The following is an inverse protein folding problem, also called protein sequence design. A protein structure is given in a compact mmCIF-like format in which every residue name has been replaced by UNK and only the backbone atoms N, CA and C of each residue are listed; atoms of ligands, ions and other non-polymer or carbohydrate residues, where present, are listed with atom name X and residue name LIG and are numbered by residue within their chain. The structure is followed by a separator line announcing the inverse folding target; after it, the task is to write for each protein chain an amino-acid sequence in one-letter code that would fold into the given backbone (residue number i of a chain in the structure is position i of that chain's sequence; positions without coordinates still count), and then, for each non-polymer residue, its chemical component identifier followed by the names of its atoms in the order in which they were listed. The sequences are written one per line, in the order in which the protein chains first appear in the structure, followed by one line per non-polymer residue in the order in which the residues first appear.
data_IF_194113618997
#
_entry.id   IF_194113618997
#
_cell.length_a   1.000
_cell.length_b   1.000
_cell.length_c   1.000
_cell.angle_alpha   90.00
_cell.angle_beta   90.00
_cell.angle_gamma   90.00
#
_symmetry.space_group_name_H-M   'P 1'
#
loop_
_entity.id
_entity.type
_entity.pdbx_description
1 polymer ?
#
# COMPACT_ATOMS: atom_id res chain seq x y z
N UNK A 1 12.12 -20.54 2.33
CA UNK A 1 12.92 -19.32 2.14
C UNK A 1 14.18 -19.39 1.64
N UNK A 2 14.43 -18.37 0.83
CA UNK A 2 15.84 -19.02 0.19
C UNK A 2 16.92 -19.02 0.97
N UNK A 3 17.20 -18.72 1.94
CA UNK A 3 18.39 -18.65 3.29
C UNK A 3 18.77 -20.42 3.34
N UNK A 4 17.86 -21.20 3.14
CA UNK A 4 18.13 -22.36 3.38
C UNK A 4 19.02 -22.97 2.85
N UNK A 5 20.28 -23.93 2.44
CA UNK A 5 21.20 -24.07 1.54
C UNK A 5 21.04 -25.12 0.44
N UNK A 6 19.77 -25.86 1.06
CA UNK A 6 19.04 -26.88 0.03
C UNK A 6 18.27 -25.89 -0.54
N UNK A 7 17.71 -25.05 -0.64
CA UNK A 7 16.77 -24.11 -1.67
C UNK A 7 17.25 -23.93 -2.97
N UNK A 8 16.22 -24.38 -3.96
CA UNK A 8 16.87 -24.39 -5.37
C UNK A 8 17.40 -22.84 -5.99
N UNK A 9 17.34 -22.02 -5.32
CA UNK A 9 17.94 -21.00 -5.55
C UNK A 9 19.11 -20.63 -4.94
N UNK A 10 19.38 -20.79 -3.24
CA UNK A 10 20.61 -21.21 -3.61
C UNK A 10 21.40 -22.38 -4.02
N UNK A 11 21.09 -22.85 -4.50
CA UNK A 11 22.11 -23.82 -5.13
C UNK A 11 21.95 -23.56 -6.58
N UNK A 12 21.47 -23.32 -7.01
CA UNK A 12 22.08 -21.95 -8.03
C UNK A 12 22.80 -21.00 -8.36
N UNK A 13 23.00 -19.85 -6.95
CA UNK A 13 23.89 -19.20 -6.78
C UNK A 13 24.77 -19.97 -6.50
N UNK A 14 25.18 -21.00 -5.85
CA UNK A 14 26.60 -21.61 -5.56
C UNK A 14 26.69 -21.81 -7.08
N UNK A 15 26.40 -22.93 -7.77
CA UNK A 15 26.73 -23.27 -9.09
C UNK A 15 27.39 -22.08 -9.76
N UNK A 16 26.77 -21.72 -9.90
CA UNK A 16 27.33 -20.09 -10.53
C UNK A 16 28.48 -19.67 -10.00
N UNK A 17 28.96 -19.20 -8.84
CA UNK A 17 30.15 -18.78 -8.11
C UNK A 17 30.60 -19.31 -8.19
N UNK A 18 30.87 -21.19 -7.99
CA UNK A 18 31.97 -22.15 -8.27
C UNK A 18 32.20 -21.44 -9.99
N UNK A 19 31.50 -21.79 -10.67
CA UNK A 19 31.60 -21.05 -12.14
C UNK A 19 32.04 -20.14 -12.96
N UNK A 20 32.82 -19.03 -11.72
CA UNK A 20 33.49 -18.04 -12.09
C UNK A 20 32.42 -16.72 -11.57
N UNK A 21 31.23 -16.88 -11.11
CA UNK A 21 30.28 -15.58 -10.70
C UNK A 21 29.14 -15.49 -12.18
N UNK A 22 28.35 -14.58 -11.67
CA UNK A 22 27.14 -14.37 -12.53
C UNK A 22 26.79 -12.63 -12.26
N UNK A 23 26.20 -11.89 -13.19
CA UNK A 23 25.79 -10.88 -12.67
C UNK A 23 24.27 -10.81 -11.88
N UNK A 24 24.37 -10.60 -10.76
CA UNK A 24 22.78 -10.57 -9.96
C UNK A 24 22.18 -10.11 -9.89
N UNK A 25 20.67 -9.84 -10.10
CA UNK A 25 19.31 -9.32 -10.36
C UNK A 25 19.59 -7.82 -8.55
N UNK A 26 19.41 -6.86 -8.96
CA UNK A 26 18.85 -5.79 -7.96
C UNK A 26 17.84 -5.65 -7.52
N UNK A 27 17.52 -5.81 -6.78
CA UNK A 27 16.10 -5.60 -5.92
C UNK A 27 14.98 -6.70 -6.34
N UNK A 28 13.73 -6.46 -6.15
CA UNK A 28 12.91 -7.47 -6.89
C UNK A 28 11.91 -6.73 -7.46
N UNK A 29 11.06 -7.67 -8.41
CA UNK A 29 9.87 -7.21 -8.97
C UNK A 29 8.45 -6.93 -8.80
N UNK A 30 8.64 -7.37 -7.60
CA UNK A 30 7.36 -7.56 -7.02
C UNK A 30 6.70 -6.53 -6.27
N UNK A 31 8.38 -5.34 -5.24
CA UNK A 31 7.78 -4.30 -4.76
C UNK A 31 8.94 -3.44 -4.82
N UNK A 32 9.95 -3.29 -5.20
CA UNK A 32 11.18 -2.43 -5.82
C UNK A 32 10.63 -0.64 -5.23
N UNK A 33 9.46 -0.54 -6.23
CA UNK A 33 9.01 0.11 -5.94
C UNK A 33 8.69 0.90 -4.40
N UNK A 34 8.26 0.21 -3.57
CA UNK A 34 7.81 0.24 -1.81
C UNK A 34 9.17 0.31 -1.51
N UNK A 35 10.42 -0.50 -1.79
CA UNK A 35 11.72 -0.37 -1.14
C UNK A 35 12.50 1.10 -1.64
N UNK A 36 11.98 1.41 -2.77
CA UNK A 36 12.80 2.97 -2.52
C UNK A 36 11.88 4.15 -2.53
N UNK A 37 10.51 4.00 -2.02
CA UNK A 37 9.86 5.12 -2.34
C UNK A 37 10.22 4.89 -0.74
N UNK A 38 9.34 4.34 0.45
CA UNK A 38 9.04 4.51 1.63
C UNK A 38 10.22 4.87 2.91
N UNK A 39 11.47 4.62 2.65
CA UNK A 39 12.33 5.51 3.17
C UNK A 39 12.00 6.77 3.44
N UNK A 40 11.61 7.88 2.33
CA UNK A 40 11.43 8.96 1.85
C UNK A 40 10.70 9.78 2.04
N UNK A 41 9.10 8.62 2.54
CA UNK A 41 7.98 8.67 3.02
C UNK A 41 7.02 8.64 4.26
N UNK A 42 7.86 7.58 5.08
CA UNK A 42 7.70 7.30 6.30
C UNK A 42 8.81 7.13 7.10
N UNK A 43 9.62 7.77 6.81
CA UNK A 43 11.42 7.20 7.39
C UNK A 43 11.83 5.90 7.61
N UNK A 44 11.30 4.90 6.92
CA UNK A 44 11.77 3.50 7.58
C UNK A 44 11.95 2.97 6.04
N UNK A 45 12.61 1.68 6.14
CA UNK A 45 12.83 0.65 5.27
C UNK A 45 11.26 0.59 4.82
N UNK A 46 11.37 -0.57 3.68
CA UNK A 46 10.35 -1.64 3.59
C UNK A 46 9.90 -2.93 4.28
N UNK A 47 11.52 -3.35 4.91
CA UNK A 47 11.52 -4.59 5.51
C UNK A 47 11.24 -3.84 6.94
N UNK A 48 11.44 -2.81 7.53
CA UNK A 48 11.09 -2.10 9.20
C UNK A 48 10.47 -1.72 9.33
N UNK A 49 9.24 -1.51 7.55
CA UNK A 49 8.00 -1.06 7.79
C UNK A 49 6.82 -2.64 8.21
N UNK A 50 7.09 -3.65 7.17
CA UNK A 50 6.65 -4.90 7.50
C UNK A 50 6.99 -5.67 8.97
N UNK A 51 7.62 -5.36 9.47
CA UNK A 51 8.20 -5.88 11.08
C UNK A 51 7.60 -4.84 12.16
N UNK A 52 7.08 -3.82 11.85
CA UNK A 52 6.24 -2.26 12.57
C UNK A 52 5.06 -2.29 12.49
N UNK A 53 4.74 -2.65 11.31
CA UNK A 53 3.43 -2.18 10.57
C UNK A 53 2.26 -2.20 11.48
N UNK A 54 0.92 -1.69 11.99
CA UNK A 54 -0.39 -1.56 11.94
C UNK A 54 -0.45 -3.04 12.25
N UNK A 55 -0.91 -3.72 13.10
CA UNK A 55 -2.05 -5.20 13.20
C UNK A 55 -3.02 -4.83 12.91
N UNK A 56 -4.06 -6.27 12.67
CA UNK A 56 -4.90 -6.40 12.60
C UNK A 56 -6.09 -5.69 13.82
N UNK A 57 -5.54 -6.12 14.88
CA UNK A 57 -6.77 -5.99 16.38
C UNK A 57 -6.88 -4.48 16.20
N UNK A 58 -5.54 -3.67 16.03
CA UNK A 58 -5.52 -2.11 16.59
C UNK A 58 -6.67 -1.65 15.01
N UNK A 59 -6.34 -2.14 14.24
CA UNK A 59 -7.46 -1.88 13.05
C UNK A 59 -8.51 -1.97 12.98
N UNK A 60 -8.89 -2.82 13.34
CA UNK A 60 -10.20 -3.48 14.08
C UNK A 60 -11.10 -2.51 15.65
N UNK A 61 -9.81 -1.96 16.11
CA UNK A 61 -10.54 -1.78 17.53
C UNK A 61 -10.99 -0.08 17.11
N UNK A 62 -9.54 0.93 16.26
CA UNK A 62 -9.53 1.94 15.91
C UNK A 62 -10.29 2.28 14.66
N UNK A 63 -10.28 1.84 13.59
CA UNK A 63 -10.85 2.09 12.17
C UNK A 63 -12.34 2.37 11.64
N UNK A 64 -12.51 3.21 11.41
CA UNK A 64 -13.92 3.36 10.78
C UNK A 64 -14.51 3.09 9.56
N UNK A 65 -13.12 3.27 8.48
CA UNK A 65 -13.33 3.33 6.66
C UNK A 65 -11.92 2.35 6.33
N UNK A 66 -11.93 1.78 5.94
CA UNK A 66 -11.18 1.38 5.03
C UNK A 66 -10.59 1.26 3.73
N UNK A 67 -10.42 1.91 2.66
CA UNK A 67 -10.02 2.13 1.44
C UNK A 67 -8.83 1.33 0.86
N UNK A 68 -9.55 0.91 0.38
CA UNK A 68 -8.59 -0.49 -0.93
C UNK A 68 -8.56 -0.15 -2.14
N UNK A 69 -7.25 0.20 -1.89
CA UNK A 69 -6.57 0.99 -3.78
C UNK A 69 -6.27 -0.99 -4.35
N UNK A 70 -6.72 -1.04 -5.40
CA UNK A 70 -6.26 -2.94 -6.12
C UNK A 70 -7.00 -3.89 -5.48
N UNK A 71 -8.06 -3.49 -4.71
CA UNK A 71 -9.25 -4.57 -3.76
C UNK A 71 -8.01 -5.06 -2.83
N UNK A 72 -8.51 -6.39 -1.76
CA UNK A 72 -8.08 -7.49 -1.26
C UNK A 72 -8.47 -8.56 -1.34
N UNK A 73 -7.87 -8.89 -2.86
CA UNK A 73 -7.93 -10.93 -3.12
C UNK A 73 -7.83 -11.74 -2.12
N UNK A 74 -8.10 -12.56 -1.61
CA UNK A 74 -7.93 -13.51 -0.61
C UNK A 74 -6.72 -14.62 -1.39
N UNK A 75 -6.73 -14.30 -2.38
CA UNK A 75 -5.71 -15.24 -2.74
C UNK A 75 -3.99 -14.67 -2.95
N UNK A 76 -4.27 -13.31 -2.60
CA UNK A 76 -2.98 -12.66 -2.33
C UNK A 76 -2.61 -12.95 -0.62
N UNK A 77 -3.30 -12.81 0.16
CA UNK A 77 -3.27 -12.85 1.97
C UNK A 77 -3.06 -14.16 2.30
N UNK A 78 -2.80 -14.76 1.25
CA UNK A 78 -2.20 -16.45 1.65
C UNK A 78 -0.96 -16.64 1.99
N UNK A 79 0.31 -15.56 2.11
CA UNK A 79 1.31 -15.82 2.39
C UNK A 79 1.66 -14.97 2.79
N UNK A 80 2.65 -14.68 4.01
CA UNK A 80 3.15 -13.32 4.47
C UNK A 80 4.90 -13.17 4.47
N UNK A 81 5.25 -11.93 3.97
CA UNK A 81 6.38 -12.11 3.99
C UNK A 81 7.59 -12.80 4.51
N UNK A 82 8.37 -13.79 3.76
CA UNK A 82 9.10 -14.68 4.79
C UNK A 82 8.83 -15.88 4.60
N UNK A 83 7.33 -16.04 3.95
CA UNK A 83 6.86 -17.76 3.88
C UNK A 83 5.43 -17.76 4.50
N UNK A 84 5.56 -19.08 4.76
CA UNK A 84 4.04 -19.48 4.80
C UNK A 84 3.79 -19.19 6.39
N UNK A 85 2.33 -18.00 6.95
CA UNK A 85 1.77 -17.57 8.18
C UNK A 85 0.57 -18.12 8.10
N UNK A 86 -0.11 -17.73 8.98
CA UNK A 86 -1.59 -17.97 9.60
C UNK A 86 -2.20 -17.09 8.23
N UNK A 87 -3.18 -18.02 7.66
CA UNK A 87 -4.69 -17.34 6.97
C UNK A 87 -5.16 -16.23 7.50
N UNK A 88 -5.05 -15.32 8.70
CA UNK A 88 -5.67 -14.53 9.16
C UNK A 88 -6.88 -13.55 8.71
N UNK A 89 -6.00 -13.17 7.59
CA UNK A 89 -6.78 -11.75 6.73
C UNK A 89 -8.17 -11.92 6.76
N UNK A 90 -8.34 -13.07 6.37
CA UNK A 90 -10.26 -13.42 6.05
C UNK A 90 -11.02 -13.02 7.28
N UNK A 91 -10.72 -13.86 7.95
CA UNK A 91 -11.19 -13.65 9.71
C UNK A 91 -11.59 -11.95 10.01
N UNK A 92 -10.24 -11.17 10.01
CA UNK A 92 -9.78 -10.20 10.51
C UNK A 92 -10.85 -9.26 9.68
N UNK A 93 -10.94 -9.42 8.43
CA UNK A 93 -11.89 -8.19 7.69
C UNK A 93 -13.43 -9.28 7.76
N UNK A 94 -13.81 -9.70 8.13
CA UNK A 94 -14.95 -10.36 8.53
C UNK A 94 -15.41 -9.66 9.72
N UNK A 95 -14.40 -9.70 11.17
CA UNK A 95 -14.28 -9.01 12.20
C UNK A 95 -14.84 -7.40 12.01
N UNK A 96 -13.79 -6.67 11.13
CA UNK A 96 -13.84 -5.32 10.56
C UNK A 96 -15.27 -5.13 10.13
N UNK A 97 -15.99 -5.80 9.46
CA UNK A 97 -17.02 -5.41 9.12
C UNK A 97 -18.28 -6.04 9.74
N UNK A 98 -18.21 -7.14 10.57
CA UNK A 98 -19.18 -6.96 12.27
C UNK A 98 -19.16 -5.92 12.91
N UNK A 99 -17.74 -5.35 13.30
CA UNK A 99 -18.29 -4.03 14.26
C UNK A 99 -18.55 -3.27 13.26
N UNK A 100 -19.12 -2.48 12.10
CA UNK A 100 -19.67 -1.52 11.52
C UNK A 100 -18.47 -1.07 11.09
N UNK A 101 -17.28 -1.29 10.46
CA UNK A 101 -16.44 -0.89 9.82
C UNK A 101 -16.71 -0.61 8.05
N UNK A 102 -16.91 0.90 7.44
CA UNK A 102 -16.32 0.84 6.18
C UNK A 102 -16.06 0.28 5.11
N UNK A 103 -16.18 0.21 3.97
CA UNK A 103 -15.00 -0.86 2.80
C UNK A 103 -15.04 0.27 1.57
N UNK A 104 -14.55 0.58 1.12
CA UNK A 104 -14.60 1.43 -0.44
C UNK A 104 -13.88 0.20 -1.09
N UNK A 105 -13.44 -0.58 -2.20
CA UNK A 105 -12.61 -0.98 -3.16
C UNK A 105 -12.75 -0.02 -4.14
N UNK A 106 -11.25 0.34 -4.51
CA UNK A 106 -11.40 0.97 -6.07
C UNK A 106 -10.19 0.24 -6.57
N UNK A 107 -10.91 -0.53 -7.73
CA UNK A 107 -10.19 -1.25 -8.37
C UNK A 107 -11.34 -1.30 -10.04
N UNK A 108 -10.19 -1.83 -10.83
CA UNK A 108 -10.57 -1.56 -12.53
C UNK A 108 -12.09 -3.26 -11.99
N UNK A 109 -11.57 -3.68 -11.26
CA UNK A 109 -12.53 -4.85 -11.20
C UNK A 109 -13.47 -5.15 -10.19
N UNK A 110 -14.29 -5.54 -10.17
CA UNK A 110 -15.76 -5.64 -8.65
C UNK A 110 -15.03 -6.70 -7.55
N UNK A 111 -14.86 -7.81 -8.18
CA UNK A 111 -14.15 -9.29 -8.03
C UNK A 111 -13.43 -8.82 -7.00
N UNK A 112 -12.70 -7.97 -7.03
CA UNK A 112 -11.61 -8.03 -5.89
C UNK A 112 -11.69 -8.25 -4.38
N UNK A 113 -13.00 -7.72 -3.95
CA UNK A 113 -13.43 -7.75 -2.64
C UNK A 113 -14.51 -8.41 -2.32
N UNK A 114 -14.34 -9.81 -3.41
CA UNK A 114 -15.47 -10.94 -2.35
C UNK A 114 -15.51 -11.25 -0.96
N UNK A 115 -14.83 -10.80 -0.29
CA UNK A 115 -15.01 -11.67 1.17
C UNK A 115 -16.09 -10.55 1.48
N UNK A 116 -16.37 -8.67 1.38
CA UNK A 116 -16.80 -7.67 1.82
C UNK A 116 -17.80 -7.76 0.84
N UNK A 117 -18.95 -8.50 0.96
CA UNK A 117 -20.60 -8.04 -0.04
C UNK A 117 -21.31 -6.79 0.31
N UNK A 118 -20.48 -5.88 0.98
CA UNK A 118 -20.72 -4.12 1.54
C UNK A 118 -20.22 -3.38 1.20
N UNK A 119 -19.07 -4.02 0.71
CA UNK A 119 -17.76 -2.82 0.12
C UNK A 119 -18.71 -1.95 -0.99
N UNK A 120 -18.41 -0.55 -0.78
CA UNK A 120 -18.76 0.23 -2.02
C UNK A 120 -17.63 0.33 -3.12
N UNK A 121 -17.62 0.10 -4.05
CA UNK A 121 -16.87 -0.16 -4.99
C UNK A 121 -16.88 0.74 -5.75
N UNK A 122 -15.70 1.67 -6.54
CA UNK A 122 -15.51 2.69 -7.13
C UNK A 122 -14.49 2.07 -8.14
N UNK A 123 -15.02 2.05 -9.42
CA UNK A 123 -14.42 1.62 -10.65
C UNK A 123 -13.33 2.73 -10.92
N UNK A 124 -12.23 2.17 -11.30
CA UNK A 124 -11.45 3.07 -11.81
C UNK A 124 -10.33 2.84 -13.28
N UNK A 125 -9.76 3.44 -13.64
CA UNK A 125 -8.94 3.34 -14.93
C UNK A 125 -7.66 2.77 -14.09
N UNK A 126 -6.98 1.61 -14.96
CA UNK A 126 -5.94 0.97 -14.39
C UNK A 126 -4.53 2.05 -14.36
N UNK A 127 -4.04 2.53 -13.56
CA UNK A 127 -2.63 3.22 -13.64
C UNK A 127 -3.22 4.61 -12.87
N UNK A 128 -4.60 5.11 -12.88
CA UNK A 128 -4.93 6.32 -12.67
C UNK A 128 -5.11 6.61 -10.74
N UNK A 129 -4.42 5.97 -10.24
CA UNK A 129 -4.72 5.69 -8.59
C UNK A 129 -4.37 6.92 -7.83
N UNK A 130 -2.78 6.87 -8.31
CA UNK A 130 -2.20 8.12 -7.62
C UNK A 130 -3.07 9.56 -8.40
N UNK A 131 -3.53 9.62 -9.51
CA UNK A 131 -4.72 10.72 -9.91
C UNK A 131 -5.74 11.28 -9.22
N UNK A 132 -6.57 9.80 -8.76
CA UNK A 132 -7.72 10.00 -7.64
C UNK A 132 -7.31 10.06 -6.03
N UNK A 133 -5.86 9.51 -5.69
CA UNK A 133 -5.48 10.64 -4.30
C UNK A 133 -5.13 11.95 -4.31
N UNK A 134 -4.69 12.48 -5.57
CA UNK A 134 -4.33 14.05 -5.59
C UNK A 134 -5.73 14.84 -5.53
N UNK A 135 -6.75 14.10 -6.46
CA UNK A 135 -7.67 14.73 -6.28
C UNK A 135 -8.76 14.51 -5.12
N UNK A 136 -8.08 13.80 -4.45
CA UNK A 136 -9.12 13.54 -2.91
C UNK A 136 -8.56 14.98 -1.94
N UNK A 137 -6.81 14.63 -1.84
CA UNK A 137 -6.08 15.68 -1.42
C UNK A 137 -6.39 17.04 -1.82
N UNK A 138 -6.78 17.25 -3.06
CA UNK A 138 -7.26 18.24 -3.40
C UNK A 138 -8.24 18.96 -2.74
N UNK A 139 -9.34 18.14 -2.70
CA UNK A 139 -10.97 18.58 -2.10
C UNK A 139 -10.79 19.04 -0.51
N UNK A 140 -9.77 17.37 -0.17
CA UNK A 140 -9.75 17.76 1.26
C UNK A 140 -9.24 19.28 1.73
N UNK A 141 -8.15 19.49 1.00
CA UNK A 141 -7.56 21.14 1.33
C UNK A 141 -8.67 22.15 1.24
N UNK A 142 -9.15 22.03 -0.02
CA UNK A 142 -10.37 23.12 -0.70
C UNK A 142 -11.67 23.32 0.45
N UNK A 143 -11.92 22.45 1.17
CA UNK A 143 -12.84 22.27 1.63
C UNK A 143 -12.66 22.02 3.43
N UNK A 144 -11.28 22.36 3.56
CA UNK A 144 -10.94 22.79 5.49
C UNK A 144 -11.07 21.63 5.51
N UNK A 145 -10.84 20.05 4.76
CA UNK A 145 -11.24 19.25 5.60
C UNK A 145 -10.01 18.65 6.47
N UNK A 146 -8.65 18.99 5.89
CA UNK A 146 -7.58 18.76 6.45
C UNK A 146 -7.36 19.18 7.78
N UNK A 147 -6.86 17.94 9.02
CA UNK A 147 -6.24 18.29 9.65
C UNK A 147 -4.97 18.76 9.72
N UNK A 148 -4.89 20.37 10.04
CA UNK A 148 -3.70 21.06 10.28
C UNK A 148 -2.71 21.03 11.35
N UNK A 149 -3.23 20.52 12.51
CA UNK A 149 -2.42 19.88 13.78
C UNK A 149 -2.04 18.72 13.49
N UNK A 150 -2.63 18.07 12.98
CA UNK A 150 -2.06 16.77 12.97
C UNK A 150 -1.00 16.98 11.40
N UNK A 151 -0.95 17.81 10.81
CA UNK A 151 -0.11 17.72 9.59
C UNK A 151 0.97 18.63 10.02
N UNK A 152 0.79 19.61 10.89
CA UNK A 152 2.16 20.32 11.46
C UNK A 152 2.92 19.64 12.31
N UNK A 153 2.25 18.74 12.99
CA UNK A 153 3.03 17.86 13.95
C UNK A 153 3.59 16.79 13.70
N UNK A 154 3.20 15.94 12.51
CA UNK A 154 3.67 14.90 11.85
C UNK A 154 4.06 14.87 10.36
N UNK A 155 3.94 15.68 9.59
CA UNK A 155 4.54 15.35 8.25
C UNK A 155 4.99 16.69 8.00
N UNK A 156 6.26 16.27 7.02
CA UNK A 156 7.33 17.44 7.17
C UNK A 156 7.28 17.53 4.87
N UNK A 157 7.43 18.81 4.43
CA UNK A 157 6.69 19.18 3.13
C UNK A 157 5.74 19.44 2.93
N UNK A 158 4.93 19.43 3.47
CA UNK A 158 3.41 19.44 3.58
C UNK A 158 3.22 21.13 2.42
N UNK A 159 3.48 22.18 2.75
CA UNK A 159 3.85 22.93 1.65
C UNK A 159 4.06 23.40 0.64
N UNK A 160 5.09 22.28 0.53
CA UNK A 160 5.80 21.92 -1.33
C UNK A 160 4.74 21.01 -2.05
N UNK A 161 3.89 20.04 -1.60
CA UNK A 161 2.85 19.57 -1.72
C UNK A 161 1.61 20.15 -2.02
N UNK A 162 1.45 20.96 -1.39
CA UNK A 162 0.56 22.12 -1.16
C UNK A 162 0.44 22.83 -2.46
N UNK A 163 1.65 23.72 -2.62
CA UNK A 163 1.99 24.41 -3.85
C UNK A 163 1.95 22.99 -5.45
N UNK A 164 2.52 22.09 -5.16
CA UNK A 164 1.89 21.28 -6.42
C UNK A 164 0.68 20.90 -6.79
N UNK A 165 -0.16 20.49 -5.40
CA UNK A 165 -1.48 20.17 -5.55
C UNK A 165 -2.24 21.08 -6.24
N UNK A 166 -1.82 22.29 -6.05
CA UNK A 166 -2.35 23.83 -6.23
C UNK A 166 -2.20 24.30 -7.86
N UNK A 167 -1.15 23.57 -8.17
CA UNK A 167 -0.89 23.67 -9.46
C UNK A 167 0.18 25.17 -9.36
N UNK A 168 0.86 25.46 -8.43
CA UNK A 168 1.59 26.65 -8.65
C UNK A 168 2.84 26.69 -8.75
N UNK A 169 3.50 25.01 -8.38
CA UNK A 169 4.68 24.53 -8.86
C UNK A 169 4.92 24.48 -10.48
N UNK A 170 3.72 23.87 -11.24
CA UNK A 170 3.72 22.90 -12.48
C UNK A 170 2.52 23.46 -13.62
N UNK A 171 2.00 24.41 -12.77
CA UNK A 171 1.02 25.36 -13.91
C UNK A 171 -0.56 24.48 -13.66
N UNK A 172 -0.53 23.00 -13.30
CA UNK A 172 -1.29 22.32 -13.22
C UNK A 172 -2.58 22.02 -11.81
N UNK A 173 -3.75 22.36 -11.29
CA UNK A 173 -4.08 22.13 -10.49
C UNK A 173 -4.88 20.79 -10.46
N UNK A 174 -4.38 19.60 -9.21
CA UNK A 174 -5.00 18.70 -9.57
C UNK A 174 -6.14 18.35 -8.86
N UNK A 175 -7.10 18.98 -9.39
CA UNK A 175 -8.89 19.04 -8.93
C UNK A 175 -8.96 17.40 -9.77
N UNK A 176 -10.22 16.92 -9.08
CA UNK A 176 -11.10 15.99 -9.64
C UNK A 176 -11.17 15.65 -11.13
N UNK A 177 -10.77 16.98 -11.90
CA UNK A 177 -11.39 17.07 -13.43
C UNK A 177 -9.84 17.31 -14.10
N UNK A 178 -8.69 17.02 -13.26
CA UNK A 178 -7.50 17.10 -13.75
C UNK A 178 -7.19 15.91 -14.57
#
# INVERSE_FOLDING_TARGET
SAGRFHHAQSQLHRFFNCYGGYTRSVNTYSYAASETIMPHVIGMTYRQFLDTHTDWDNIKDNTKLIVMFGGLPLKNAQVTSGGVGKHTTKEYIKRCAQKGIEFINISPMEMEADIISKAEWVKIRPGTDTALMLGIAFILETESLADRDFLNKYCVGYDKFLQYLKGISDGKAKTPFW
#
